data_IF_053759788063
#
_entry.id   IF_053759788063
#
_cell.length_a   1.000
_cell.length_b   1.000
_cell.length_c   1.000
_cell.angle_alpha   90.00
_cell.angle_beta   90.00
_cell.angle_gamma   90.00
#
_symmetry.space_group_name_H-M   'P 1'
#
loop_
_entity.id
_entity.type
_entity.pdbx_description
1 polymer ?
#
# COMPACT_ATOMS: atom_id res chain seq x y z
N UNK A 1 13.53 6.12 -46.70
CA UNK A 1 14.07 5.04 -45.80
C UNK A 1 15.92 4.96 -44.87
N UNK A 2 15.69 5.77 -43.91
CA UNK A 2 15.55 4.52 -42.56
C UNK A 2 16.62 3.51 -42.80
N UNK A 3 18.22 3.28 -42.09
CA UNK A 3 17.62 3.30 -40.83
C UNK A 3 18.62 3.68 -39.98
N UNK A 4 17.85 4.76 -38.94
CA UNK A 4 18.45 5.80 -37.82
C UNK A 4 18.91 4.35 -36.57
N UNK A 5 20.47 3.53 -36.66
CA UNK A 5 20.14 2.96 -35.69
C UNK A 5 19.97 2.91 -34.07
N UNK A 6 18.77 2.05 -33.40
CA UNK A 6 17.85 2.65 -32.46
C UNK A 6 19.11 1.90 -31.02
N UNK A 7 20.38 1.90 -31.62
CA UNK A 7 20.98 1.85 -30.42
C UNK A 7 21.81 2.44 -29.71
N UNK A 8 22.17 3.79 -30.12
CA UNK A 8 22.67 4.90 -29.42
C UNK A 8 22.10 5.70 -28.83
N UNK A 9 20.64 5.36 -28.59
CA UNK A 9 19.51 6.02 -27.84
C UNK A 9 19.22 5.73 -26.10
N UNK A 10 20.46 4.48 -25.56
CA UNK A 10 21.05 4.61 -23.96
C UNK A 10 21.98 5.00 -23.66
N UNK A 11 22.90 5.97 -24.11
CA UNK A 11 23.75 6.22 -23.60
C UNK A 11 23.21 6.86 -21.82
N UNK A 12 23.53 6.37 -20.69
CA UNK A 12 23.46 6.76 -19.70
C UNK A 12 23.94 8.26 -19.08
N UNK A 13 23.24 9.11 -19.93
CA UNK A 13 23.68 10.73 -19.82
C UNK A 13 23.08 10.96 -18.43
N UNK A 14 24.46 11.32 -17.70
CA UNK A 14 23.85 11.91 -16.04
C UNK A 14 23.43 11.36 -15.47
N UNK A 15 24.19 10.65 -14.06
CA UNK A 15 23.91 10.17 -12.82
C UNK A 15 23.10 11.39 -12.02
N UNK A 16 22.11 12.21 -12.62
CA UNK A 16 21.86 13.62 -11.89
C UNK A 16 21.82 12.86 -10.12
N UNK A 17 22.31 13.45 -9.67
CA UNK A 17 21.97 13.13 -8.10
C UNK A 17 20.60 12.80 -7.64
N UNK A 18 19.93 11.51 -7.48
CA UNK A 18 18.73 11.25 -7.71
C UNK A 18 17.98 11.80 -6.57
N UNK A 19 17.56 12.86 -6.02
CA UNK A 19 16.76 13.68 -5.21
C UNK A 19 15.84 12.49 -4.40
N UNK A 20 14.93 13.31 -3.56
CA UNK A 20 14.43 12.59 -2.31
C UNK A 20 13.09 11.86 -3.25
N UNK A 21 12.74 11.07 -3.20
CA UNK A 21 11.26 10.28 -3.42
C UNK A 21 10.50 10.22 -2.25
N UNK A 22 9.16 10.38 -2.68
CA UNK A 22 8.36 10.03 -1.99
C UNK A 22 7.47 8.80 -2.62
N UNK A 23 7.00 7.93 -2.31
CA UNK A 23 6.55 6.62 -2.57
C UNK A 23 5.02 6.43 -1.69
N UNK A 24 3.91 6.72 -2.90
CA UNK A 24 2.86 6.62 -1.81
C UNK A 24 1.99 5.05 -2.12
N UNK A 25 1.30 4.32 -1.20
CA UNK A 25 0.55 3.47 -1.36
C UNK A 25 -0.81 3.61 -1.11
N UNK A 26 -1.77 3.21 -1.92
CA UNK A 26 -3.44 3.59 -1.61
C UNK A 26 -4.08 1.70 -1.89
N UNK A 27 -4.32 1.43 -0.67
CA UNK A 27 -4.91 0.07 -0.71
C UNK A 27 -6.56 0.73 -0.38
N UNK A 28 -7.43 -0.68 -0.62
CA UNK A 28 -8.76 -0.95 -0.10
C UNK A 28 -8.77 0.36 1.48
N UNK A 29 -7.72 -0.48 2.27
CA UNK A 29 -8.32 -0.29 3.86
C UNK A 29 -7.41 0.75 4.02
N UNK A 30 -6.56 1.63 3.84
CA UNK A 30 -5.98 2.58 4.06
C UNK A 30 -4.95 3.18 3.17
N UNK A 31 -4.03 4.27 3.51
CA UNK A 31 -3.23 4.88 2.55
C UNK A 31 -1.68 4.89 3.56
N UNK A 32 -0.87 4.11 2.42
CA UNK A 32 1.35 4.53 3.45
C UNK A 32 1.93 5.17 2.75
N UNK A 33 2.35 5.86 3.29
CA UNK A 33 3.96 6.75 2.76
C UNK A 33 5.27 6.85 2.79
N UNK A 34 6.08 6.59 2.23
CA UNK A 34 7.56 6.78 2.59
C UNK A 34 8.32 7.44 1.73
N UNK A 35 9.34 8.26 2.40
CA UNK A 35 10.19 9.03 2.39
C UNK A 35 11.60 8.02 2.01
N UNK A 36 12.06 8.66 0.70
CA UNK A 36 13.53 7.25 0.41
C UNK A 36 14.42 8.82 -0.18
N UNK A 37 15.79 8.90 0.30
CA UNK A 37 16.90 9.88 -0.10
C UNK A 37 17.81 9.26 -0.55
N UNK A 38 18.63 10.00 -1.34
CA UNK A 38 20.10 9.26 -2.43
C UNK A 38 20.60 9.28 -1.21
N UNK A 39 21.50 7.87 -1.12
CA UNK A 39 22.82 7.58 -0.12
C UNK A 39 23.51 7.03 -1.15
N UNK A 40 24.68 7.46 -1.71
CA UNK A 40 25.51 6.83 -2.26
C UNK A 40 25.12 5.71 -3.56
N UNK A 41 24.27 6.68 -4.25
CA UNK A 41 24.05 5.81 -5.38
C UNK A 41 22.89 5.21 -4.96
N UNK A 42 22.31 4.99 -3.83
CA UNK A 42 21.06 4.15 -3.80
C UNK A 42 20.05 4.90 -2.91
N UNK A 43 18.81 4.35 -2.81
CA UNK A 43 17.96 5.30 -1.58
C UNK A 43 17.80 4.65 -0.44
N UNK A 44 17.61 5.26 0.37
CA UNK A 44 17.77 4.58 1.88
C UNK A 44 16.67 4.92 2.29
N UNK A 45 15.64 4.05 2.83
CA UNK A 45 14.08 5.09 3.61
C UNK A 45 14.65 5.66 4.63
N UNK A 46 13.94 6.91 4.79
CA UNK A 46 14.55 7.84 6.32
C UNK A 46 12.81 8.04 6.85
N UNK A 47 11.92 7.22 6.13
CA UNK A 47 10.57 6.97 7.14
C UNK A 47 9.41 6.89 6.59
N UNK A 48 8.81 5.96 7.59
CA UNK A 48 7.29 5.51 6.90
C UNK A 48 6.06 5.95 7.17
N UNK A 49 4.93 6.06 6.85
CA UNK A 49 3.55 6.45 7.75
C UNK A 49 2.41 5.56 7.42
N UNK A 50 1.12 5.29 7.78
CA UNK A 50 0.17 4.35 7.24
C UNK A 50 -0.94 5.03 7.81
N UNK A 51 -2.23 5.20 7.43
CA UNK A 51 -2.76 5.85 7.90
C UNK A 51 -4.48 4.46 7.64
N UNK A 52 -5.48 4.66 8.12
CA UNK A 52 -6.11 3.90 7.73
C UNK A 52 -7.59 4.39 6.92
N UNK A 53 -7.75 4.26 6.69
CA UNK A 53 -8.74 5.00 5.42
C UNK A 53 -10.43 4.30 5.90
N UNK A 54 -11.53 5.78 5.71
CA UNK A 54 -12.57 5.18 6.56
C UNK A 54 -13.35 4.87 4.63
N UNK A 55 -14.73 4.52 5.39
CA UNK A 55 -15.34 3.26 4.15
C UNK A 55 -15.65 4.55 2.45
N UNK A 56 -15.80 5.76 3.04
CA UNK A 56 -16.07 6.95 1.77
C UNK A 56 -15.06 8.06 2.39
N UNK A 57 -14.82 8.71 0.97
CA UNK A 57 -13.99 9.34 0.98
C UNK A 57 -13.03 9.46 -0.73
N UNK A 58 -12.76 11.19 -0.33
CA UNK A 58 -11.27 11.14 -2.29
C UNK A 58 -10.49 10.73 -1.50
N UNK A 59 -9.67 9.80 -2.15
CA UNK A 59 -8.27 9.13 -1.90
C UNK A 59 -7.27 10.36 -1.45
N UNK A 60 -7.51 11.44 -2.32
CA UNK A 60 -6.26 12.63 -2.08
C UNK A 60 -6.62 13.24 -0.44
N UNK A 61 -7.31 13.20 0.28
CA UNK A 61 -7.49 13.57 1.54
C UNK A 61 -6.27 12.29 2.22
N UNK A 62 -6.62 11.10 2.48
CA UNK A 62 -5.17 10.21 2.73
C UNK A 62 -4.28 10.60 2.49
N UNK A 63 -4.24 10.82 1.35
CA UNK A 63 -2.58 10.88 0.78
C UNK A 63 -1.99 12.55 1.39
N UNK A 64 -2.93 13.71 1.47
CA UNK A 64 -1.96 14.48 1.46
C UNK A 64 -1.63 14.53 3.45
N UNK A 65 -2.54 13.68 4.13
CA UNK A 65 -2.88 13.82 5.03
C UNK A 65 -1.56 12.46 6.30
N UNK A 66 -1.13 12.22 5.08
CA UNK A 66 -0.42 11.03 5.59
C UNK A 66 1.03 11.61 5.12
N UNK A 67 0.95 12.57 3.92
CA UNK A 67 2.39 12.95 3.62
C UNK A 67 2.87 14.06 4.43
N UNK A 68 1.89 15.22 5.13
CA UNK A 68 1.84 16.08 6.10
C UNK A 68 2.16 15.56 7.59
N UNK A 69 1.55 14.26 8.10
CA UNK A 69 2.17 13.78 9.06
C UNK A 69 3.42 13.14 9.31
N UNK A 70 4.19 12.73 7.94
CA UNK A 70 5.30 12.03 7.57
C UNK A 70 6.19 13.40 7.96
N UNK A 71 6.14 14.46 7.28
CA UNK A 71 6.79 15.61 6.90
C UNK A 71 7.07 15.94 8.43
N UNK A 72 6.06 16.71 9.20
CA UNK A 72 5.76 17.18 10.41
C UNK A 72 6.54 16.00 11.68
N UNK A 73 6.91 14.61 11.25
CA UNK A 73 7.59 13.57 12.01
C UNK A 73 8.81 14.04 11.81
N UNK A 74 9.06 14.10 10.15
CA UNK A 74 11.12 14.40 10.20
C UNK A 74 11.08 15.94 10.20
N UNK A 75 10.51 16.48 10.96
CA UNK A 75 11.15 18.22 11.19
C UNK A 75 11.21 18.51 9.79
N UNK A 76 10.66 18.06 8.26
CA UNK A 76 10.75 18.53 6.88
C UNK A 76 9.36 18.53 6.51
N UNK A 77 9.30 20.03 5.64
CA UNK A 77 7.57 20.27 4.69
C UNK A 77 8.12 19.66 3.59
N UNK A 78 7.06 18.31 3.19
CA UNK A 78 6.79 17.71 2.46
C UNK A 78 5.60 17.77 1.08
N UNK A 79 4.86 18.67 2.22
CA UNK A 79 3.48 19.29 1.03
C UNK A 79 3.19 20.74 1.11
N UNK A 80 2.97 20.98 0.04
CA UNK A 80 2.65 22.89 -0.16
C UNK A 80 0.64 22.78 0.41
N UNK A 81 1.10 23.63 1.30
CA UNK A 81 -0.39 23.81 1.64
C UNK A 81 -1.37 24.79 1.25
N UNK A 82 -0.55 25.89 0.70
CA UNK A 82 -1.20 26.70 -0.32
C UNK A 82 -1.91 26.11 -1.71
N UNK A 83 -0.90 25.00 -2.08
CA UNK A 83 -1.27 24.43 -3.74
C UNK A 83 -1.83 23.61 -3.47
N UNK A 84 -1.87 22.92 -2.24
CA UNK A 84 -2.91 21.52 -1.77
C UNK A 84 -2.18 20.22 -2.87
N UNK A 85 -0.56 20.33 -2.92
CA UNK A 85 0.13 19.47 -3.91
C UNK A 85 1.15 18.99 -3.59
N UNK A 86 2.40 17.85 -3.32
CA UNK A 86 3.47 17.95 -3.35
C UNK A 86 4.48 18.52 -3.37
N UNK A 87 5.39 18.77 -2.25
CA UNK A 87 6.45 20.18 -2.54
C UNK A 87 7.37 19.61 -3.79
N UNK A 88 7.13 19.67 -4.84
CA UNK A 88 8.14 19.34 -5.87
C UNK A 88 9.27 20.86 -6.80
N UNK A 89 8.54 21.88 -6.15
CA UNK A 89 8.98 22.84 -6.53
C UNK A 89 9.58 23.40 -4.56
N UNK A 90 10.61 24.23 -4.57
CA UNK A 90 10.43 25.76 -3.99
C UNK A 90 12.03 26.54 -3.98
N UNK A 91 11.37 27.80 -3.68
CA UNK A 91 12.54 28.70 -4.17
C UNK A 91 13.67 29.08 -3.00
N UNK A 92 13.56 28.51 -2.13
CA UNK A 92 14.09 28.36 -0.70
C UNK A 92 14.48 26.84 -0.83
N UNK A 93 15.13 26.08 -1.50
CA UNK A 93 15.58 24.89 -1.34
C UNK A 93 16.02 24.36 -0.25
N UNK A 94 17.13 25.23 1.04
CA UNK A 94 18.41 24.59 2.08
C UNK A 94 16.85 25.01 3.11
N UNK A 95 16.00 25.50 3.12
CA UNK A 95 15.02 25.40 4.28
C UNK A 95 13.89 24.74 3.70
N UNK A 96 13.25 24.46 2.41
CA UNK A 96 12.64 23.72 2.14
C UNK A 96 12.64 22.69 0.68
N UNK A 97 13.64 21.60 1.04
CA UNK A 97 14.01 20.52 -0.06
C UNK A 97 13.20 20.10 -0.85
N UNK A 98 12.69 20.35 -1.65
CA UNK A 98 11.64 19.78 -2.34
C UNK A 98 11.91 18.45 -2.38
N UNK A 99 10.90 17.61 -3.23
CA UNK A 99 10.56 16.18 -3.85
C UNK A 99 10.63 15.78 -5.28
N UNK A 100 12.22 15.20 -5.76
CA UNK A 100 12.44 14.93 -7.10
C UNK A 100 11.55 14.08 -7.51
N UNK A 101 10.09 13.28 -7.21
CA UNK A 101 9.61 12.49 -7.71
C UNK A 101 8.64 12.14 -6.15
N UNK A 102 7.54 11.61 -6.83
CA UNK A 102 6.55 11.80 -5.90
C UNK A 102 5.35 11.27 -6.69
N UNK A 103 5.29 9.52 -6.47
CA UNK A 103 5.26 8.19 -7.26
C UNK A 103 3.60 7.84 -6.16
N UNK A 104 2.45 7.85 -6.93
CA UNK A 104 1.63 7.02 -6.59
C UNK A 104 0.98 5.65 -7.18
N UNK A 105 1.26 4.76 -6.07
CA UNK A 105 0.77 3.18 -6.55
C UNK A 105 -0.69 2.80 -5.92
N UNK A 106 -1.66 2.67 -6.32
CA UNK A 106 -2.83 2.35 -6.70
C UNK A 106 -3.41 0.84 -6.15
N UNK A 107 -3.59 -0.26 -5.81
CA UNK A 107 -4.05 -1.61 -5.53
C UNK A 107 -5.57 -1.81 -4.98
N UNK A 108 -6.20 -1.58 -5.33
CA UNK A 108 -7.76 -1.40 -5.12
C UNK A 108 -8.34 -3.30 -4.68
N UNK A 109 -6.92 -3.87 -4.79
CA UNK A 109 -7.89 -5.43 -4.68
C UNK A 109 -8.51 -5.56 -2.90
N UNK A 110 -9.62 -6.04 -3.24
CA UNK A 110 -10.12 -6.74 -2.08
C UNK A 110 -9.11 -7.64 -1.10
N UNK A 111 -9.50 -7.84 -0.41
CA UNK A 111 -8.67 -8.74 0.67
C UNK A 111 -8.87 -10.40 0.26
N UNK A 112 -7.99 -10.96 0.20
CA UNK A 112 -8.08 -12.50 0.34
C UNK A 112 -9.10 -12.82 0.97
N UNK A 113 -10.08 -13.30 0.69
CA UNK A 113 -11.26 -14.22 1.81
C UNK A 113 -9.98 -15.74 2.01
N UNK A 114 -9.71 -15.35 3.39
CA UNK A 114 -9.08 -16.79 3.74
C UNK A 114 -10.20 -17.87 4.46
N UNK A 115 -9.49 -18.97 4.94
CA UNK A 115 -10.38 -19.90 6.03
C UNK A 115 -9.22 -20.28 6.47
N UNK A 116 -9.16 -20.60 7.95
CA UNK A 116 -8.06 -21.33 8.32
C UNK A 116 -8.15 -22.75 8.79
N UNK A 117 -7.38 -23.53 8.78
CA UNK A 117 -7.15 -24.82 9.36
C UNK A 117 -6.18 -25.09 9.96
N UNK A 118 -6.11 -25.63 10.99
CA UNK A 118 -5.46 -25.83 12.06
C UNK A 118 -5.46 -27.35 12.78
N UNK A 119 -4.13 -27.94 13.29
CA UNK A 119 -4.60 -29.31 13.85
C UNK A 119 -5.00 -29.19 15.46
N UNK A 120 -4.44 -27.77 15.88
CA UNK A 120 -4.78 -27.49 17.38
C UNK A 120 -5.26 -25.82 17.36
N UNK A 121 -6.57 -25.55 18.19
CA UNK A 121 -6.49 -23.89 18.64
C UNK A 121 -5.83 -23.26 18.92
N UNK A 122 -5.25 -23.69 20.03
CA UNK A 122 -4.43 -23.20 20.86
C UNK A 122 -2.79 -22.70 20.19
N UNK A 123 -2.58 -23.86 19.58
CA UNK A 123 -0.94 -23.22 18.55
C UNK A 123 -1.24 -23.23 17.40
N UNK A 124 -1.75 -23.87 16.32
CA UNK A 124 -1.66 -24.20 14.75
C UNK A 124 -2.59 -22.56 14.41
N UNK A 125 -3.80 -22.74 14.44
CA UNK A 125 -4.57 -21.66 14.59
C UNK A 125 -4.57 -20.19 14.76
N UNK A 126 -3.85 -20.24 16.41
CA UNK A 126 -3.16 -18.76 16.74
C UNK A 126 -2.47 -18.31 15.90
N UNK A 127 -0.85 -19.19 15.58
CA UNK A 127 0.16 -19.07 14.89
C UNK A 127 -0.45 -18.64 13.44
N UNK A 128 -1.50 -19.50 12.79
CA UNK A 128 -1.89 -19.29 11.69
C UNK A 128 -2.66 -17.30 11.65
N UNK A 129 -3.35 -17.25 12.21
CA UNK A 129 -3.99 -15.94 12.69
C UNK A 129 -2.94 -14.66 13.37
N UNK A 130 -1.88 -14.95 14.10
CA UNK A 130 -0.85 -14.11 13.98
C UNK A 130 0.15 -13.81 12.69
N UNK A 131 0.38 -14.37 12.00
CA UNK A 131 0.99 -14.78 10.59
C UNK A 131 0.10 -13.85 9.73
N UNK A 132 -1.39 -13.70 9.53
CA UNK A 132 -2.28 -12.94 9.07
C UNK A 132 -2.36 -11.80 8.97
N UNK A 133 -2.28 -11.39 10.28
CA UNK A 133 -2.50 -9.93 10.80
C UNK A 133 -1.50 -8.55 10.02
N UNK A 134 -0.23 -9.39 9.39
CA UNK A 134 0.46 -8.52 8.55
C UNK A 134 0.12 -8.45 7.16
N UNK A 135 -0.93 -9.35 6.39
CA UNK A 135 -1.26 -9.43 5.26
C UNK A 135 -2.47 -8.88 5.09
N UNK A 136 -2.78 -8.73 3.69
CA UNK A 136 -4.04 -8.00 3.09
C UNK A 136 -5.21 -9.57 2.78
N UNK A 137 -5.37 -9.91 3.94
CA UNK A 137 -6.33 -10.74 4.22
C UNK A 137 -7.95 -10.63 4.77
N UNK A 138 -8.55 -11.44 4.31
CA UNK A 138 -9.78 -11.66 5.59
C UNK A 138 -10.16 -12.68 6.36
N UNK A 139 -10.20 -13.09 7.54
CA UNK A 139 -10.13 -14.26 8.03
C UNK A 139 -11.51 -14.55 7.51
N UNK A 140 -12.56 -15.14 6.87
CA UNK A 140 -13.93 -15.26 6.88
C UNK A 140 -14.61 -16.88 8.06
N UNK A 141 -13.56 -17.95 8.11
CA UNK A 141 -14.26 -18.63 9.09
C UNK A 141 -12.43 -19.59 9.62
N UNK A 142 -12.57 -20.19 10.54
CA UNK A 142 -11.62 -21.03 11.19
C UNK A 142 -12.33 -22.54 11.04
N UNK A 143 -11.16 -23.36 11.35
CA UNK A 143 -11.64 -24.79 11.80
C UNK A 143 -10.29 -25.62 12.46
N UNK A 144 -10.58 -25.79 13.66
CA UNK A 144 -9.44 -26.59 14.48
C UNK A 144 -9.99 -28.36 13.90
N UNK A 145 -9.15 -29.09 13.66
CA UNK A 145 -9.20 -30.76 13.68
C UNK A 145 -8.94 -31.26 14.50
N UNK A 146 -10.27 -31.35 15.52
CA UNK A 146 -10.26 -32.14 16.78
C UNK A 146 -11.17 -32.91 16.46
N UNK A 147 -11.14 -33.70 17.25
CA UNK A 147 -12.11 -34.83 17.13
C UNK A 147 -13.66 -34.52 17.02
N UNK A 148 -14.20 -34.06 17.52
CA UNK A 148 -15.39 -33.49 16.62
C UNK A 148 -15.86 -32.54 15.36
N UNK A 149 -14.49 -32.83 14.62
CA UNK A 149 -15.26 -32.08 13.20
C UNK A 149 -16.13 -32.72 12.45
N UNK A 150 -17.40 -31.92 12.28
CA UNK A 150 -18.40 -32.72 11.48
C UNK A 150 -17.87 -32.10 10.25
N UNK A 151 -17.76 -32.84 9.30
CA UNK A 151 -18.28 -32.44 7.66
C UNK A 151 -19.52 -31.79 7.16
N UNK A 152 -20.33 -32.19 7.76
CA UNK A 152 -21.30 -31.10 7.37
C UNK A 152 -21.48 -29.55 8.15
N UNK A 153 -21.07 -29.70 9.61
CA UNK A 153 -21.08 -28.59 10.16
C UNK A 153 -20.33 -27.51 8.72
N UNK A 154 -18.50 -27.92 8.88
CA UNK A 154 -18.19 -27.71 7.93
C UNK A 154 -19.02 -26.97 6.43
N UNK A 155 -19.53 -27.85 5.71
CA UNK A 155 -20.25 -27.69 4.84
C UNK A 155 -20.96 -26.23 4.56
N UNK A 156 -21.93 -26.29 5.85
CA UNK A 156 -22.46 -25.71 5.90
C UNK A 156 -21.81 -23.99 6.57
N UNK A 157 -21.29 -23.99 7.13
CA UNK A 157 -20.07 -23.13 6.98
C UNK A 157 -19.52 -22.19 5.96
N UNK A 158 -19.23 -23.02 5.19
CA UNK A 158 -18.18 -22.69 4.04
C UNK A 158 -19.39 -22.32 2.89
N UNK A 159 -20.99 -22.04 2.83
CA UNK A 159 -21.73 -21.89 2.41
C UNK A 159 -22.18 -20.66 2.70
N UNK A 160 -22.06 -20.54 4.10
CA UNK A 160 -22.15 -18.85 4.66
C UNK A 160 -21.36 -18.12 4.30
N UNK A 161 -19.94 -18.56 4.33
CA UNK A 161 -18.62 -17.75 3.79
C UNK A 161 -18.47 -17.79 2.40
N UNK A 162 -19.87 -18.28 2.14
CA UNK A 162 -19.29 -18.55 0.53
C UNK A 162 -19.33 -16.36 -0.32
N UNK A 163 -18.75 -16.69 -1.08
CA UNK A 163 -18.54 -15.41 -1.97
C UNK A 163 -20.12 -14.89 -2.53
N UNK A 164 -20.28 -13.72 -1.82
CA UNK A 164 -21.79 -12.75 -2.27
C UNK A 164 -21.09 -12.36 -3.10
N UNK A 165 -21.93 -13.39 -4.40
CA UNK A 165 -21.71 -12.84 -6.23
C UNK A 165 -22.55 -11.21 -5.81
N UNK A 166 -21.68 -10.45 -6.18
CA UNK A 166 -22.17 -9.31 -6.77
C UNK A 166 -23.05 -9.53 -8.10
N UNK A 167 -24.26 -9.29 -8.35
CA UNK A 167 -25.40 -9.13 -8.87
C UNK A 167 -24.72 -7.97 -9.66
N UNK A 168 -23.92 -8.22 -11.03
CA UNK A 168 -23.80 -7.20 -12.05
C UNK A 168 -25.01 -6.92 -12.22
N UNK A 169 -26.00 -5.55 -11.79
CA UNK A 169 -26.98 -5.28 -12.34
C UNK A 169 -26.31 -3.91 -13.66
N UNK A 170 -26.26 -5.37 -14.85
CA UNK A 170 -26.64 -4.87 -16.34
C UNK A 170 -27.80 -4.07 -16.28
N UNK A 171 -27.31 -3.35 -15.77
CA UNK A 171 -28.94 -1.98 -16.85
C UNK A 171 -27.91 -0.91 -17.56
N UNK A 172 -28.41 -1.71 -19.17
CA UNK A 172 -28.04 -0.64 -20.28
C UNK A 172 -29.57 0.16 -20.26
#
# INVERSE_FOLDING_TARGET
MSEISARDALQPSDRTAAGSLMAVGVETAGVRACLLEPVSGRHRLVGWMALRRGPDGSVSQPISTVVRRLGSRLGRTLWDDLREQPLLASDDKLRYPPLSHFLVGASPRPRLRVWLTGLSESVSLASARQATIAAPVQIVGETALAAGANGERLANQFRQAAPRSGRRDRRL
#
